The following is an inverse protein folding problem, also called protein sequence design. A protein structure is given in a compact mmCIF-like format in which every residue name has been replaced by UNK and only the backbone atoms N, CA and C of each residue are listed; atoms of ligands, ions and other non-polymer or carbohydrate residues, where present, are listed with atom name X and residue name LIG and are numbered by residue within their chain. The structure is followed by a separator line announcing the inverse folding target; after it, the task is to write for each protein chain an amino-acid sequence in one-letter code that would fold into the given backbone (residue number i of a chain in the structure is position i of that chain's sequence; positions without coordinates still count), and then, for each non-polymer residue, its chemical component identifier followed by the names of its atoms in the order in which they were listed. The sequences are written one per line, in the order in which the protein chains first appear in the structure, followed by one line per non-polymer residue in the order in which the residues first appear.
data_IF_993920440256
#
_entry.id   IF_993920440256
#
_cell.length_a   1.000
_cell.length_b   1.000
_cell.length_c   1.000
_cell.angle_alpha   90.00
_cell.angle_beta   90.00
_cell.angle_gamma   90.00
#
_symmetry.space_group_name_H-M   'P 1'
#
loop_
_entity.id
_entity.type
_entity.pdbx_description
1 polymer ?
#
# COMPACT_ATOMS: atom_id res chain seq x y z
N UNK A 1 26.23 37.25 -8.14
CA UNK A 1 26.00 36.01 -9.10
C UNK A 1 24.99 34.98 -8.67
N UNK A 2 23.69 34.89 -8.95
CA UNK A 2 22.70 33.84 -8.62
C UNK A 2 23.51 32.52 -9.07
N UNK A 3 23.41 31.45 -8.20
CA UNK A 3 24.03 30.22 -8.56
C UNK A 3 22.95 29.59 -9.44
N UNK A 4 23.08 29.20 -10.88
CA UNK A 4 22.45 28.55 -11.50
C UNK A 4 22.47 26.98 -10.53
N UNK A 5 20.89 26.93 -10.39
CA UNK A 5 20.12 25.95 -9.92
C UNK A 5 20.56 24.48 -10.78
N UNK A 6 21.35 23.27 -10.49
CA UNK A 6 21.42 22.09 -11.40
C UNK A 6 20.32 21.41 -11.54
N UNK A 7 19.74 20.98 -12.83
CA UNK A 7 18.90 20.54 -13.27
C UNK A 7 18.88 19.06 -12.21
N UNK A 8 17.54 18.42 -11.24
CA UNK A 8 17.61 17.65 -11.15
C UNK A 8 17.71 16.30 -11.73
N UNK A 9 19.06 15.42 -11.50
CA UNK A 9 19.59 14.81 -12.25
C UNK A 9 18.30 12.74 -11.66
N UNK A 10 17.48 12.54 -12.17
CA UNK A 10 17.47 11.60 -11.76
C UNK A 10 15.79 11.45 -12.60
N UNK A 11 14.75 10.76 -12.53
CA UNK A 11 13.60 10.03 -12.37
C UNK A 11 12.44 10.88 -11.58
N UNK A 12 12.65 11.85 -12.10
CA UNK A 12 11.26 13.01 -10.82
C UNK A 12 9.84 12.32 -10.97
N UNK A 13 9.61 11.84 -11.87
CA UNK A 13 8.08 11.34 -12.18
C UNK A 13 7.88 9.88 -10.92
N UNK A 14 8.89 9.44 -10.22
CA UNK A 14 9.12 8.77 -9.25
C UNK A 14 8.89 9.25 -7.73
N UNK A 15 9.36 10.62 -7.75
CA UNK A 15 9.18 11.29 -6.48
C UNK A 15 8.00 11.71 -6.02
N UNK A 16 7.10 11.98 -7.65
CA UNK A 16 5.42 12.92 -7.74
C UNK A 16 4.41 11.64 -7.09
N UNK A 17 5.03 10.10 -7.99
CA UNK A 17 3.99 9.07 -7.90
C UNK A 17 3.94 9.02 -6.07
N UNK A 18 5.29 8.60 -5.60
CA UNK A 18 5.50 8.72 -3.86
C UNK A 18 4.38 9.70 -3.35
N UNK A 19 4.77 10.52 -3.94
CA UNK A 19 4.08 11.90 -2.87
C UNK A 19 2.18 11.83 -3.03
N UNK A 20 2.14 11.47 -4.01
CA UNK A 20 0.87 11.20 -4.30
C UNK A 20 0.09 10.10 -3.91
N UNK A 21 0.82 9.05 -3.50
CA UNK A 21 0.36 8.17 -2.44
C UNK A 21 0.28 8.22 -1.52
N UNK A 22 1.49 9.08 -0.77
CA UNK A 22 1.40 9.21 0.72
C UNK A 22 0.43 10.60 0.86
N UNK A 23 -0.24 11.31 0.12
CA UNK A 23 -1.26 12.05 -0.03
C UNK A 23 -2.73 11.39 0.10
N UNK A 24 -2.87 10.92 -0.96
CA UNK A 24 -4.38 9.61 -0.21
C UNK A 24 -3.98 9.07 0.45
N UNK A 25 -3.09 8.55 1.33
CA UNK A 25 -3.11 7.95 2.23
C UNK A 25 -3.20 8.77 3.58
N UNK A 26 -2.78 9.86 3.63
CA UNK A 26 -3.19 11.01 4.68
C UNK A 26 -4.92 11.63 5.00
N UNK A 27 -5.10 11.51 3.08
CA UNK A 27 -6.73 12.15 3.15
C UNK A 27 -7.40 10.85 3.48
N UNK A 28 -7.16 9.42 3.37
CA UNK A 28 -8.01 8.76 3.99
C UNK A 28 -7.77 7.99 5.70
N UNK A 29 -7.17 9.12 6.02
CA UNK A 29 -6.38 8.90 7.32
C UNK A 29 -5.41 7.53 7.69
N UNK A 30 -5.02 6.61 6.56
CA UNK A 30 -4.79 5.45 6.83
C UNK A 30 -3.21 5.44 7.19
N UNK A 31 -2.59 4.72 7.66
CA UNK A 31 -0.83 4.58 7.31
C UNK A 31 -0.30 3.90 6.49
N UNK A 32 0.82 3.73 6.24
CA UNK A 32 1.55 2.97 5.48
C UNK A 32 1.93 1.81 6.74
N UNK A 33 1.51 0.51 6.39
CA UNK A 33 2.04 -0.80 6.72
C UNK A 33 2.92 -1.90 6.10
N UNK A 34 4.43 -1.55 6.33
CA UNK A 34 5.35 -2.12 5.98
C UNK A 34 5.28 -3.91 6.41
N UNK A 35 4.74 -5.15 5.42
CA UNK A 35 4.66 -6.39 5.72
C UNK A 35 5.61 -7.11 5.67
N UNK A 36 7.03 -7.94 5.80
CA UNK A 36 6.92 -9.03 4.99
C UNK A 36 6.21 -10.29 5.48
N UNK A 37 6.06 -10.86 4.52
CA UNK A 37 4.69 -12.45 4.26
C UNK A 37 5.84 -13.08 4.01
N UNK A 38 5.74 -14.06 4.76
CA UNK A 38 6.22 -15.99 4.53
C UNK A 38 5.91 -16.28 3.30
N UNK A 39 6.39 -17.52 2.89
CA UNK A 39 5.83 -18.32 2.00
C UNK A 39 4.41 -18.96 2.14
N UNK A 40 3.93 -18.96 2.99
CA UNK A 40 2.26 -19.49 3.39
C UNK A 40 1.49 -17.58 3.45
N UNK A 41 1.84 -16.73 3.83
CA UNK A 41 1.08 -15.45 3.62
C UNK A 41 1.18 -15.16 2.03
N UNK A 42 2.28 -15.18 1.67
CA UNK A 42 2.57 -14.78 -0.01
C UNK A 42 1.12 -15.61 -0.96
N UNK A 43 1.62 -17.15 -0.31
CA UNK A 43 0.80 -17.60 -1.30
C UNK A 43 -0.97 -17.81 -1.41
N UNK A 44 -0.80 -17.36 -0.02
CA UNK A 44 -2.09 -16.71 0.69
C UNK A 44 -3.07 -15.80 -0.06
N UNK A 45 -1.69 -14.78 -0.32
CA UNK A 45 -2.33 -13.81 -0.74
C UNK A 45 -2.53 -13.61 -2.22
N UNK A 46 -1.94 -14.71 -2.65
CA UNK A 46 -2.14 -14.87 -4.43
C UNK A 46 -3.39 -15.64 -4.72
N UNK A 47 -3.78 -16.52 -3.19
CA UNK A 47 -5.31 -17.42 -3.96
C UNK A 47 -6.08 -16.08 -3.59
N UNK A 48 -6.36 -15.44 -2.66
CA UNK A 48 -7.10 -14.27 -2.39
C UNK A 48 -7.53 -13.24 -3.57
N UNK A 49 -6.64 -13.09 -4.30
CA UNK A 49 -6.32 -12.24 -5.47
C UNK A 49 -7.10 -13.35 -6.77
N UNK A 50 -6.95 -14.12 -7.16
CA UNK A 50 -6.76 -14.93 -7.88
C UNK A 50 -8.30 -14.99 -7.79
N UNK A 51 -9.38 -15.38 -6.75
CA UNK A 51 -10.13 -15.72 -6.83
C UNK A 51 -11.16 -14.32 -6.69
N UNK A 52 -10.78 -13.27 -6.65
CA UNK A 52 -11.60 -12.35 -6.56
C UNK A 52 -11.83 -11.22 -5.62
N UNK A 53 -11.39 -11.63 -4.43
CA UNK A 53 -11.62 -11.26 -2.95
C UNK A 53 -11.29 -9.88 -2.60
N UNK A 54 -9.78 -9.63 -3.58
CA UNK A 54 -9.88 -7.81 -3.62
C UNK A 54 -9.19 -7.73 -5.23
N UNK A 55 -9.34 -6.78 -6.00
CA UNK A 55 -8.68 -6.63 -7.09
C UNK A 55 -7.46 -5.63 -7.06
N UNK A 56 -6.76 -5.68 -5.90
CA UNK A 56 -5.36 -5.14 -5.55
C UNK A 56 -5.00 -5.73 -4.06
N UNK A 57 -3.82 -5.61 -4.14
CA UNK A 57 -2.77 -6.38 -3.18
C UNK A 57 -3.56 -6.04 -1.45
N UNK A 58 -3.93 -4.36 -1.70
CA UNK A 58 -4.15 -3.58 -0.39
C UNK A 58 -5.47 -3.60 -0.39
N UNK A 59 -6.52 -3.94 -1.78
CA UNK A 59 -7.59 -4.27 -1.22
C UNK A 59 -8.00 -5.98 -0.36
N UNK A 60 -7.04 -6.81 -0.58
CA UNK A 60 -6.99 -8.16 -0.22
C UNK A 60 -6.81 -7.49 1.27
N UNK A 61 -5.77 -7.13 1.84
CA UNK A 61 -4.81 -7.14 2.70
C UNK A 61 -6.35 -6.57 3.78
N UNK A 62 -6.54 -5.15 3.26
CA UNK A 62 -7.21 -4.24 4.02
C UNK A 62 -8.58 -5.11 4.19
N UNK A 63 -9.23 -5.78 3.19
CA UNK A 63 -10.61 -6.59 3.57
C UNK A 63 -10.18 -7.73 4.47
N UNK A 64 -9.16 -8.58 4.30
CA UNK A 64 -8.68 -9.58 5.50
C UNK A 64 -8.46 -9.00 6.79
N UNK A 65 -8.14 -7.82 7.17
CA UNK A 65 -8.17 -7.56 8.20
C UNK A 65 -9.09 -7.30 8.84
N UNK A 66 -10.43 -6.30 8.01
CA UNK A 66 -11.64 -5.88 8.47
C UNK A 66 -12.49 -7.10 9.10
N UNK A 67 -12.27 -8.09 8.33
CA UNK A 67 -12.86 -9.25 8.58
C UNK A 67 -12.62 -9.86 9.87
N UNK A 68 -10.83 -10.08 9.64
CA UNK A 68 -10.62 -10.95 11.61
C UNK A 68 -11.02 -9.93 12.28
N UNK A 69 -10.99 -8.55 12.34
CA UNK A 69 -10.97 -7.49 13.21
C UNK A 69 -12.55 -8.25 13.59
N UNK A 70 -14.06 -8.30 12.83
CA UNK A 70 -15.05 -8.23 13.10
C UNK A 70 -15.36 -9.57 13.68
N UNK A 71 -14.37 -10.74 13.70
CA UNK A 71 -14.26 -12.07 14.28
C UNK A 71 -14.18 -11.70 16.20
N UNK A 72 -12.84 -10.75 16.14
CA UNK A 72 -12.32 -11.05 17.34
C UNK A 72 -13.58 -9.93 18.37
N UNK A 73 -14.17 -9.06 17.33
CA UNK A 73 -15.04 -8.56 18.25
C UNK A 73 -16.67 -9.13 18.84
N UNK A 74 -17.00 -9.88 18.32
CA UNK A 74 -18.10 -10.88 18.42
C UNK A 74 -17.79 -11.73 19.68
N UNK A 75 -16.48 -11.92 19.99
CA UNK A 75 -16.46 -12.54 21.10
C UNK A 75 -16.28 -11.80 22.21
#
# INVERSE_FOLDING_TARGET
MAAKKKAPQGDTTRTERAKAHLERLAEAKGKRLLVDLDAEGHAALNALLADGYGGTNKAVVNRALIAASKRIKRT
#
